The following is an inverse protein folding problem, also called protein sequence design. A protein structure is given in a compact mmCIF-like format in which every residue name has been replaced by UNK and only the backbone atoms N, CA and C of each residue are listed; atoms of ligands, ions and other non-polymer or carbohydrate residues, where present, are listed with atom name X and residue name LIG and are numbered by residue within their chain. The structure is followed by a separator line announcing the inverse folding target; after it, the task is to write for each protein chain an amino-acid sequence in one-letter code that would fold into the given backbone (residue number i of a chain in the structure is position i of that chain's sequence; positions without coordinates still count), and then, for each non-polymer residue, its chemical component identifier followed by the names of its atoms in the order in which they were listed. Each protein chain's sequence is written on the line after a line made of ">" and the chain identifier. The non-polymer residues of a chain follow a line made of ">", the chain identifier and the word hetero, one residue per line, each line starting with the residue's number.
data_IF_823586049006
#
_entry.id   IF_823586049006
#
_cell.length_a   1.000
_cell.length_b   1.000
_cell.length_c   1.000
_cell.angle_alpha   90.00
_cell.angle_beta   90.00
_cell.angle_gamma   90.00
#
_symmetry.space_group_name_H-M   'P 1'
#
loop_
_entity.id
_entity.type
_entity.pdbx_description
1 polymer ?
#
# COMPACT_ATOMS: atom_id res chain seq x y z
N UNK A 1 -3.06 16.85 -6.56
CA UNK A 1 -2.33 16.32 -6.99
C UNK A 1 -0.95 15.86 -5.92
N UNK A 2 -0.93 14.81 -4.94
CA UNK A 2 0.07 14.18 -4.10
C UNK A 2 0.84 14.00 -4.54
N UNK A 3 2.23 14.76 -4.88
CA UNK A 3 3.92 14.21 -5.39
C UNK A 3 4.22 12.82 -4.36
N UNK A 4 4.94 11.63 -4.88
CA UNK A 4 5.89 10.90 -3.94
C UNK A 4 6.77 11.26 -3.12
N UNK A 5 6.22 11.60 -2.02
CA UNK A 5 7.52 11.83 -1.21
C UNK A 5 8.32 10.32 -0.21
N UNK A 6 9.38 10.38 -0.34
CA UNK A 6 9.95 8.88 0.45
C UNK A 6 9.17 8.82 2.04
N UNK A 7 8.72 10.38 2.53
CA UNK A 7 8.53 9.87 3.64
C UNK A 7 6.43 9.52 3.71
N UNK A 8 5.84 9.22 2.19
CA UNK A 8 4.44 9.23 2.96
C UNK A 8 4.01 7.64 3.23
N UNK A 9 4.68 6.97 3.83
CA UNK A 9 4.14 5.20 4.09
C UNK A 9 2.91 4.89 3.62
N UNK A 10 1.90 5.69 4.13
CA UNK A 10 0.49 5.61 4.25
C UNK A 10 0.38 5.07 2.36
N UNK A 11 0.86 5.50 1.78
CA UNK A 11 0.69 5.99 0.08
C UNK A 11 1.29 4.95 -0.44
N UNK A 12 2.14 4.74 -0.42
CA UNK A 12 2.98 3.48 -0.83
C UNK A 12 2.04 2.36 -0.23
N UNK A 13 1.82 1.85 0.85
CA UNK A 13 1.68 0.90 1.56
C UNK A 13 -0.28 0.88 0.82
N UNK A 14 -0.75 1.73 0.68
CA UNK A 14 -1.78 1.27 -0.07
C UNK A 14 -1.86 1.27 -1.29
N UNK A 15 -1.16 1.67 -1.88
CA UNK A 15 -0.98 1.40 -3.74
C UNK A 15 -0.21 0.09 -3.65
N UNK A 16 0.56 -0.43 -3.10
CA UNK A 16 0.65 -1.99 -2.71
C UNK A 16 -0.18 -3.07 -2.75
N UNK A 17 -1.25 -2.42 -1.23
CA UNK A 17 -2.24 -3.37 -1.00
C UNK A 17 -3.05 -3.52 -2.11
N UNK A 18 -3.70 -2.15 -3.32
CA UNK A 18 -4.68 -2.54 -4.30
C UNK A 18 -3.64 -3.42 -5.44
N UNK A 19 -2.30 -3.15 -5.57
CA UNK A 19 -1.38 -4.23 -6.28
C UNK A 19 -1.34 -5.63 -6.08
N UNK A 20 -2.27 -6.16 -5.07
CA UNK A 20 -1.44 -6.96 -4.47
C UNK A 20 -0.15 -7.55 -4.04
N UNK A 21 0.73 -6.72 -3.66
CA UNK A 21 1.56 -7.03 -2.63
C UNK A 21 1.23 -7.42 -1.21
N UNK A 22 2.42 -8.43 -0.50
CA UNK A 22 1.88 -8.60 0.64
C UNK A 22 2.50 -7.39 1.95
N UNK A 23 1.20 -6.59 2.09
CA UNK A 23 1.60 -5.93 3.27
C UNK A 23 0.77 -5.81 4.16
N UNK A 24 1.36 -6.88 5.21
CA UNK A 24 0.22 -7.58 6.58
C UNK A 24 1.65 -7.16 7.64
N UNK A 25 0.93 -6.91 8.67
CA UNK A 25 1.47 -7.33 10.39
C UNK A 25 2.03 -8.71 10.67
N UNK A 26 3.01 -8.50 10.73
CA UNK A 26 3.86 -9.18 11.14
C UNK A 26 4.49 -10.30 9.58
N UNK A 27 3.86 -9.48 8.84
CA UNK A 27 4.46 -10.46 7.45
C UNK A 27 5.99 -10.19 6.75
N UNK A 28 6.46 -11.13 6.42
CA UNK A 28 7.86 -10.43 5.60
C UNK A 28 7.57 -9.87 4.41
N UNK A 29 8.14 -8.55 4.71
CA UNK A 29 8.79 -7.53 3.24
C UNK A 29 9.61 -7.32 2.71
N UNK A 30 9.32 -7.75 1.23
CA UNK A 30 10.73 -7.87 0.42
C UNK A 30 10.95 -6.62 -0.15
N UNK A 31 12.80 -6.22 -0.43
CA UNK A 31 12.92 -5.12 -0.40
C UNK A 31 12.60 -5.17 -2.17
N UNK A 32 12.46 -6.16 -3.06
CA UNK A 32 11.72 -5.77 -4.32
C UNK A 32 10.76 -5.75 -4.84
N UNK A 33 10.20 -5.70 -3.88
CA UNK A 33 8.43 -5.33 -3.82
C UNK A 33 8.33 -3.81 -3.56
N UNK A 34 8.83 -3.36 -2.71
CA UNK A 34 9.34 -1.63 -2.64
C UNK A 34 9.54 -1.20 -3.56
N UNK A 35 11.08 -2.04 -4.52
CA UNK A 35 11.46 -1.72 -5.90
C UNK A 35 10.50 -1.48 -7.02
N UNK A 36 9.48 -2.69 -7.32
CA UNK A 36 8.82 -2.45 -8.37
C UNK A 36 7.45 -1.63 -7.85
N UNK A 37 6.85 -1.37 -6.56
CA UNK A 37 5.82 -0.71 -6.12
C UNK A 37 6.19 1.12 -6.47
N UNK A 38 7.06 1.06 -6.27
CA UNK A 38 7.63 2.59 -6.66
C UNK A 38 7.95 2.73 -7.79
N UNK A 39 8.28 2.03 -8.34
CA UNK A 39 8.53 2.24 -10.01
C UNK A 39 7.23 2.13 -10.92
N UNK A 40 6.38 1.70 -9.95
CA UNK A 40 4.91 1.43 -10.77
C UNK A 40 4.28 2.41 -10.34
N UNK A 41 4.28 2.88 -9.10
CA UNK A 41 3.67 4.06 -8.71
C UNK A 41 3.77 5.46 -9.33
N UNK A 42 5.32 5.32 -9.24
CA UNK A 42 5.92 6.28 -10.59
C UNK A 42 5.24 6.54 -11.91
N UNK A 43 5.24 5.30 -12.37
CA UNK A 43 4.73 5.29 -13.58
C UNK A 43 3.31 5.46 -14.16
N UNK A 44 2.69 4.36 -12.86
CA UNK A 44 1.13 4.96 -13.00
C UNK A 44 0.54 6.64 -13.14
N UNK A 45 1.35 7.13 -11.46
CA UNK A 45 1.13 8.55 -11.43
C UNK A 45 1.42 9.63 -12.03
N UNK A 46 2.80 9.81 -12.74
CA UNK A 46 3.55 10.88 -13.27
C UNK A 46 3.99 10.42 -15.21
N UNK A 47 3.37 8.83 -15.12
CA UNK A 47 3.58 8.27 -16.66
C UNK A 47 5.26 8.20 -17.20
N UNK A 48 5.76 8.30 -16.04
CA UNK A 48 7.55 8.06 -16.51
C UNK A 48 8.23 6.71 -16.41
N UNK A 49 8.87 6.07 -16.36
CA UNK A 49 10.16 4.87 -16.28
C UNK A 49 11.52 5.41 -15.71
N UNK A 50 11.41 5.24 -14.26
CA UNK A 50 12.07 5.44 -13.52
C UNK A 50 13.89 4.59 -13.74
N UNK A 51 13.77 3.48 -13.84
CA UNK A 51 14.06 2.97 -13.99
C UNK A 51 14.74 2.18 -13.12
N UNK A 52 15.21 0.82 -12.95
CA UNK A 52 15.90 -0.39 -11.56
C UNK A 52 16.67 0.66 -10.85
N UNK A 53 17.91 1.43 -11.60
CA UNK A 53 18.56 1.85 -10.62
C UNK A 53 18.10 3.05 -9.50
N UNK A 54 17.41 3.97 -10.22
CA UNK A 54 16.59 5.03 -9.07
C UNK A 54 15.29 4.73 -8.24
N UNK A 55 14.78 3.63 -9.02
CA UNK A 55 13.81 2.91 -8.06
C UNK A 55 14.65 2.01 -6.85
N UNK A 56 15.26 1.07 -6.60
CA UNK A 56 16.36 0.91 -5.82
C UNK A 56 16.60 2.05 -4.97
N UNK A 57 17.59 2.95 -5.16
CA UNK A 57 17.81 4.07 -4.49
C UNK A 57 16.19 4.81 -3.24
N UNK A 58 15.36 4.83 -3.96
CA UNK A 58 13.79 5.47 -3.35
C UNK A 58 13.79 4.16 -2.56
N UNK A 59 13.67 3.11 -3.06
CA UNK A 59 13.55 1.89 -2.27
C UNK A 59 14.45 1.92 -0.82
N UNK A 60 15.94 2.02 -0.90
CA UNK A 60 16.67 1.77 -0.04
C UNK A 60 16.53 3.24 0.96
N UNK A 61 16.33 4.30 0.81
CA UNK A 61 15.77 5.57 1.62
C UNK A 61 14.44 5.42 2.22
N UNK A 62 13.87 5.08 1.46
CA UNK A 62 12.18 4.50 2.03
C UNK A 62 12.27 3.10 2.90
N UNK A 63 13.20 2.05 3.13
CA UNK A 63 13.13 1.28 4.05
C UNK A 63 13.94 1.96 4.98
N UNK A 64 15.48 2.31 4.41
CA UNK A 64 15.93 2.84 5.95
C UNK A 64 14.84 3.90 6.85
N UNK A 65 13.83 4.53 6.45
CA UNK A 65 13.32 5.20 6.96
C UNK A 65 12.46 4.85 7.75
N UNK A 66 11.67 3.42 7.60
CA UNK A 66 10.77 2.87 8.17
C UNK A 66 11.59 1.75 9.05
N UNK A 67 12.60 1.22 9.23
CA UNK A 67 13.78 0.80 9.74
C UNK A 67 13.94 1.59 10.87
N UNK A 68 14.13 3.12 11.02
CA UNK A 68 14.23 3.91 12.01
C UNK A 68 13.34 4.07 12.56
N UNK A 69 11.74 4.34 12.22
CA UNK A 69 10.89 4.35 12.90
C UNK A 69 10.16 3.15 13.16
N UNK A 70 11.12 2.09 13.57
CA UNK A 70 10.95 0.60 14.33
C UNK A 70 9.45 -0.13 13.34
N UNK A 71 9.21 0.38 12.51
CA UNK A 71 8.20 -0.31 11.58
C UNK A 71 8.38 -1.41 10.92
N UNK A 72 9.52 -1.64 10.47
CA UNK A 72 10.23 -2.56 9.70
C UNK A 72 11.72 -2.91 10.99
N UNK A 73 11.59 -3.98 10.94
CA UNK A 73 12.63 -4.92 11.27
C UNK A 73 13.36 -6.18 10.79
N UNK A 74 14.91 -5.68 10.64
CA UNK A 74 15.08 -7.08 9.48
C UNK A 74 15.34 -8.13 10.10
N UNK A 75 14.77 -8.83 8.95
CA UNK A 75 14.79 -10.38 9.15
C UNK A 75 15.83 -11.69 8.68
N UNK A 76 16.33 -10.92 7.15
CA UNK A 76 17.19 -11.72 6.42
C UNK A 76 17.40 -10.16 5.51
N UNK A 77 18.68 -11.30 4.31
CA UNK A 77 19.40 -10.45 3.66
C UNK A 77 18.07 -10.02 2.57
N UNK A 78 17.76 -7.93 2.69
CA UNK A 78 16.68 -7.89 1.43
C UNK A 78 15.17 -8.21 2.02
N UNK A 79 15.26 -8.27 3.16
CA UNK A 79 13.55 -9.17 4.00
C UNK A 79 13.85 -8.20 5.61
N UNK A 80 12.22 -8.24 5.77
CA UNK A 80 12.31 -7.67 6.78
C UNK A 80 10.44 -8.04 7.59
N UNK A 81 10.44 -7.57 8.51
CA UNK A 81 9.34 -8.14 9.05
C UNK A 81 8.53 -6.55 9.27
N UNK A 82 7.34 -6.35 9.00
CA UNK A 82 6.51 -5.20 9.21
C UNK A 82 5.88 -5.80 10.44
N UNK A 83 6.11 -4.70 11.23
CA UNK A 83 5.56 -4.81 12.84
C UNK A 83 4.54 -3.38 12.77
N UNK A 84 3.38 -3.25 12.40
CA UNK A 84 2.45 -1.95 11.93
C UNK A 84 1.01 -2.72 11.90
N UNK A 85 0.39 -2.55 13.34
CA UNK A 85 -0.90 -2.58 13.95
C UNK A 85 -2.02 -2.50 13.10
N UNK A 86 -2.01 -1.51 12.31
CA UNK A 86 -2.63 -0.57 11.31
C UNK A 86 -2.96 -1.57 9.80
N UNK A 87 -1.90 -2.57 9.55
CA UNK A 87 -1.96 -3.67 8.74
C UNK A 87 -2.04 -5.22 9.45
N UNK A 88 -2.78 -5.06 10.15
CA UNK A 88 -3.68 -5.78 11.14
C UNK A 88 -4.50 -6.63 10.01
N UNK A 89 -4.56 -7.96 10.18
CA UNK A 89 -5.58 -8.73 9.25
C UNK A 89 -6.88 -8.65 10.32
N UNK A 90 -6.97 -7.46 11.00
CA UNK A 90 -8.50 -7.56 11.51
C UNK A 90 -9.73 -8.30 10.95
N UNK A 91 -9.86 -9.73 11.26
CA UNK A 91 -10.94 -10.24 10.72
C UNK A 91 -12.07 -9.68 10.19
N UNK A 92 -12.20 -9.71 9.13
CA UNK A 92 -13.36 -8.29 8.44
C UNK A 92 -15.08 -9.11 9.55
N UNK A 93 -15.56 -8.21 10.18
CA UNK A 93 -16.83 -8.45 9.99
C UNK A 93 -17.28 -7.72 8.82
N UNK A 94 -18.07 -8.11 8.20
CA UNK A 94 -18.84 -7.57 7.01
C UNK A 94 -19.59 -6.09 7.62
N UNK A 95 -18.79 -5.39 6.46
CA UNK A 95 -19.99 -4.16 6.35
C UNK A 95 -19.86 -3.88 5.00
N UNK A 96 -20.34 -4.80 4.47
CA UNK A 96 -21.32 -4.61 3.16
C UNK A 96 -22.88 -4.11 3.38
N UNK A 97 -23.03 -2.96 3.06
CA UNK A 97 -24.39 -2.91 3.39
C UNK A 97 -25.13 -1.54 3.61
N UNK A 98 -25.20 -0.55 2.36
CA UNK A 98 -25.88 0.03 2.73
C UNK A 98 -25.65 1.37 1.30
N UNK A 99 -25.71 0.67 0.11
CA UNK A 99 -25.91 2.32 -0.73
C UNK A 99 -26.55 1.45 -2.48
N UNK A 100 -27.62 0.63 -2.18
CA UNK A 100 -28.94 1.30 -3.19
C UNK A 100 -30.34 1.00 -2.32
N UNK A 101 -30.80 2.52 -2.88
CA UNK A 101 -31.83 2.21 -2.24
C UNK A 101 -32.59 4.09 -3.24
N UNK A 102 -32.31 4.04 -4.66
CA UNK A 102 -32.94 5.04 -5.37
C UNK A 102 -33.65 4.73 -6.63
N UNK A 103 -35.03 4.78 -6.41
CA UNK A 103 -36.09 4.80 -7.48
C UNK A 103 -36.69 3.74 -7.86
N UNK A 104 -37.72 3.19 -7.74
CA UNK A 104 -39.01 2.78 -8.63
C UNK A 104 -40.00 2.61 -8.18
N UNK A 105 -41.24 3.38 -8.43
CA UNK A 105 -42.27 3.59 -8.80
C UNK A 105 -43.41 2.75 -7.99
N UNK A 106 -44.69 3.74 -7.91
CA UNK A 106 -45.93 3.53 -8.79
C UNK A 106 -46.82 3.81 -7.54
N UNK A 107 -47.56 4.88 -7.66
CA UNK A 107 -49.52 4.88 -7.94
C UNK A 107 -49.96 3.50 -7.35
N UNK A 108 -51.34 3.33 -6.46
CA UNK A 108 -52.36 3.60 -6.90
C UNK A 108 -53.36 3.23 -5.43
N UNK A 109 -54.58 3.83 -5.87
CA UNK A 109 -55.38 4.15 -4.70
C UNK A 109 -56.72 2.71 -4.18
N UNK A 110 -57.06 3.03 -3.29
CA UNK A 110 -57.92 2.15 -2.81
C UNK A 110 -58.16 2.73 -1.51
#
# INVERSE_FOLDING_TARGET
>A
MQTFSAGNRNVLFSFMRENNFPVYHLSNFFYRDVEYAIRDYVRVHEGKDIGGREAGRLASEFVADLEKQEILRPHGKNTWILFDEEYSLKSVQQEEGESVAAAAEETTEG
#
